data_IF_299104664229
#
_entry.id   IF_299104664229
#
_cell.length_a   1.000
_cell.length_b   1.000
_cell.length_c   1.000
_cell.angle_alpha   90.00
_cell.angle_beta   90.00
_cell.angle_gamma   90.00
#
_symmetry.space_group_name_H-M   'P 1'
#
loop_
_entity.id
_entity.type
_entity.pdbx_description
1 polymer ?
#
# COMPACT_ATOMS: atom_id res chain seq x y z
N UNK A 1 -3.63 10.32 23.22
CA UNK A 1 -2.99 9.68 21.89
C UNK A 1 -3.02 8.84 20.70
N UNK A 2 -3.24 9.32 19.72
CA UNK A 2 -3.60 8.67 18.94
C UNK A 2 -2.86 7.20 18.07
N UNK A 3 -3.45 6.18 17.89
CA UNK A 3 -2.77 4.98 17.78
C UNK A 3 -2.10 5.21 16.08
N UNK A 4 -1.54 5.09 15.47
CA UNK A 4 -0.68 5.17 14.33
C UNK A 4 -1.82 4.24 13.10
N UNK A 5 -2.14 4.64 12.04
CA UNK A 5 -3.24 4.32 11.13
C UNK A 5 -2.62 3.68 10.23
N UNK A 6 -2.91 2.16 9.89
CA UNK A 6 -1.87 0.89 8.66
C UNK A 6 -3.06 1.62 7.82
N UNK A 7 -2.91 1.76 6.72
CA UNK A 7 -3.27 2.34 5.35
C UNK A 7 -3.58 0.88 4.33
N UNK A 8 -2.83 -0.01 4.60
CA UNK A 8 -3.11 -1.08 3.35
C UNK A 8 -1.35 -1.62 3.52
N UNK A 9 -1.87 -3.03 3.54
CA UNK A 9 -0.68 -3.90 2.92
C UNK A 9 -0.36 -4.23 1.71
N UNK A 10 0.98 -4.49 1.35
CA UNK A 10 0.83 -4.82 -0.10
C UNK A 10 1.47 -6.15 0.08
N UNK A 11 1.13 -6.83 -0.84
CA UNK A 11 1.25 -8.50 -1.08
C UNK A 11 1.65 -8.51 -2.78
N UNK A 12 2.63 -9.87 -3.10
CA UNK A 12 2.98 -9.96 -4.33
C UNK A 12 2.15 -10.57 -5.18
N UNK A 13 1.71 -10.24 -6.45
CA UNK A 13 0.84 -10.96 -7.26
C UNK A 13 1.41 -11.28 -8.59
N UNK A 14 1.75 -12.29 -9.16
CA UNK A 14 2.30 -12.64 -10.07
C UNK A 14 1.66 -12.41 -11.75
N UNK A 15 0.14 -12.10 -11.62
CA UNK A 15 -0.71 -12.03 -12.13
C UNK A 15 -1.94 -11.52 -11.59
N UNK A 16 -2.04 -10.15 -11.79
CA UNK A 16 -2.86 -9.10 -11.03
C UNK A 16 -4.53 -9.59 -11.31
N UNK A 17 -4.55 -9.82 -13.04
CA UNK A 17 -6.03 -10.10 -13.12
C UNK A 17 -6.60 -11.88 -12.50
N UNK A 18 -5.83 -12.44 -12.32
CA UNK A 18 -5.74 -13.74 -11.67
C UNK A 18 -6.23 -13.51 -9.84
N UNK A 19 -5.52 -13.22 -10.05
CA UNK A 19 -5.42 -12.39 -8.14
C UNK A 19 -6.72 -11.83 -7.65
N UNK A 20 -6.64 -10.69 -8.73
CA UNK A 20 -8.36 -9.82 -8.49
C UNK A 20 -9.56 -11.13 -8.35
N UNK A 21 -9.67 -11.68 -9.59
CA UNK A 21 -10.78 -12.74 -9.53
C UNK A 21 -10.55 -13.80 -8.24
N UNK A 22 -9.59 -14.50 -7.50
CA UNK A 22 -9.60 -15.16 -6.63
C UNK A 22 -9.76 -14.72 -5.60
N UNK A 23 -9.52 -13.33 -5.02
CA UNK A 23 -10.28 -12.08 -4.36
C UNK A 23 -11.31 -12.09 -4.07
N UNK A 24 -12.03 -11.39 -5.50
CA UNK A 24 -13.77 -11.60 -5.41
C UNK A 24 -14.30 -12.66 -5.26
N UNK A 25 -13.84 -13.78 -5.29
CA UNK A 25 -14.30 -15.17 -5.69
C UNK A 25 -14.25 -15.35 -4.17
N UNK A 26 -13.85 -15.27 -3.28
CA UNK A 26 -13.33 -15.50 -1.65
C UNK A 26 -13.54 -15.04 -1.00
N UNK A 27 -13.35 -13.19 -1.03
CA UNK A 27 -13.75 -12.36 0.05
C UNK A 27 -15.24 -11.02 -0.46
N UNK A 28 -15.86 -10.47 0.28
CA UNK A 28 -16.45 -9.41 -0.20
C UNK A 28 -15.74 -8.21 -0.08
N UNK A 29 -15.10 -7.89 -1.13
CA UNK A 29 -14.05 -6.97 -1.05
C UNK A 29 -14.50 -5.79 -2.58
N UNK A 30 -14.20 -4.94 -2.43
CA UNK A 30 -14.42 -3.73 -3.60
C UNK A 30 -12.66 -3.47 -4.38
N UNK A 31 -12.80 -3.64 -5.93
CA UNK A 31 -11.67 -3.12 -6.93
C UNK A 31 -11.54 -1.63 -6.63
N UNK A 32 -10.63 -0.90 -5.70
CA UNK A 32 -10.25 0.50 -5.80
C UNK A 32 -9.38 0.50 -7.09
N UNK A 33 -8.68 -0.12 -7.57
CA UNK A 33 -7.83 0.21 -8.55
C UNK A 33 -7.20 -1.80 -9.23
N UNK A 34 -7.25 -1.24 -10.73
CA UNK A 34 -6.44 -2.43 -10.97
C UNK A 34 -6.15 -2.19 -12.91
N UNK A 35 -4.73 -2.58 -12.95
CA UNK A 35 -4.31 -2.50 -14.13
C UNK A 35 -3.21 -3.80 -14.20
N UNK A 36 -2.12 -3.89 -15.32
CA UNK A 36 -1.66 -4.95 -15.40
C UNK A 36 -0.10 -5.29 -14.12
N UNK A 37 0.16 -4.00 -13.44
CA UNK A 37 1.04 -3.94 -12.35
C UNK A 37 0.77 -3.77 -11.02
N UNK A 38 -0.33 -3.63 -11.09
CA UNK A 38 -1.28 -3.28 -9.43
C UNK A 38 -2.68 -3.39 -9.44
N UNK A 39 -3.01 -3.77 -7.64
CA UNK A 39 -4.46 -3.25 -8.03
C UNK A 39 -4.53 -3.26 -6.52
N UNK A 40 -5.72 -2.54 -6.03
CA UNK A 40 -5.72 -2.10 -4.97
C UNK A 40 -7.31 -2.87 -4.69
N UNK A 41 -7.54 -3.22 -3.13
CA UNK A 41 -8.70 -4.27 -2.86
C UNK A 41 -9.29 -3.35 -1.73
N UNK A 42 -10.14 -2.83 -1.57
CA UNK A 42 -10.84 -2.41 -0.68
C UNK A 42 -11.54 -3.50 0.45
N UNK A 43 -11.13 -3.77 1.63
CA UNK A 43 -11.85 -4.56 2.81
C UNK A 43 -12.83 -3.35 3.51
N UNK A 44 -13.16 -3.99 4.89
CA UNK A 44 -14.13 -3.14 5.30
C UNK A 44 -12.94 -2.35 6.37
N UNK A 45 -12.26 -2.76 7.09
CA UNK A 45 -11.05 -2.10 7.29
C UNK A 45 -9.90 -1.92 7.03
N UNK A 46 -9.40 -2.20 6.13
CA UNK A 46 -7.75 -1.98 5.55
C UNK A 46 -7.93 -2.13 4.03
N UNK A 47 -7.08 -1.57 3.27
CA UNK A 47 -6.78 -2.27 2.00
C UNK A 47 -5.61 -3.10 1.61
N UNK A 48 -5.75 -4.20 0.90
CA UNK A 48 -4.84 -4.49 0.66
C UNK A 48 -4.39 -4.49 -0.84
N UNK A 49 -3.29 -3.91 -1.37
CA UNK A 49 -2.60 -3.84 -3.01
C UNK A 49 -1.66 -5.34 -3.05
N UNK A 50 -2.52 -5.80 -4.72
CA UNK A 50 -1.77 -6.74 -5.30
C UNK A 50 -0.44 -6.04 -5.85
N UNK A 51 0.98 -6.28 -6.07
CA UNK A 51 2.12 -5.76 -6.79
C UNK A 51 2.82 -6.33 -7.65
N UNK A 52 3.01 -6.44 -8.77
CA UNK A 52 3.76 -7.34 -9.33
C UNK A 52 4.99 -7.42 -8.81
N UNK A 53 5.70 -8.71 -8.99
CA UNK A 53 7.13 -9.05 -8.25
C UNK A 53 8.40 -8.02 -8.83
N UNK A 54 9.18 -7.19 -8.02
CA UNK A 54 10.07 -5.91 -8.71
C UNK A 54 9.51 -4.53 -8.79
N UNK A 55 8.01 -4.43 -8.52
CA UNK A 55 7.84 -3.25 -8.80
C UNK A 55 7.90 -2.37 -7.11
N UNK A 56 7.51 -3.06 -6.00
CA UNK A 56 7.63 -2.80 -4.66
C UNK A 56 7.95 -3.78 -3.86
N UNK A 57 8.69 -3.69 -2.70
CA UNK A 57 8.80 -4.75 -1.94
C UNK A 57 7.33 -5.23 -1.12
N UNK A 58 7.31 -6.50 -0.62
CA UNK A 58 6.04 -6.49 0.11
C UNK A 58 6.46 -5.55 1.34
N UNK A 59 4.72 -4.95 1.92
CA UNK A 59 5.10 -3.95 2.81
C UNK A 59 3.83 -3.68 3.43
N UNK A 60 3.63 -3.18 4.80
CA UNK A 60 2.13 -2.56 5.45
C UNK A 60 2.50 -0.76 5.07
N UNK A 61 1.90 -0.31 5.31
CA UNK A 61 1.57 1.34 5.02
C UNK A 61 1.20 1.61 5.92
N UNK A 62 1.70 2.81 6.59
CA UNK A 62 1.13 3.54 7.87
C UNK A 62 1.25 5.35 7.28
N UNK A 63 0.35 5.67 8.05
CA UNK A 63 -0.10 7.38 7.88
C UNK A 63 0.45 8.21 9.06
N UNK A 64 1.82 8.31 8.16
CA UNK A 64 2.50 9.55 9.03
C UNK A 64 2.65 11.21 8.40
N UNK A 65 2.20 12.22 8.52
CA UNK A 65 2.26 13.13 8.35
C UNK A 65 3.41 13.64 8.31
N UNK A 66 4.42 13.78 9.18
CA UNK A 66 5.74 14.43 9.04
C UNK A 66 6.21 13.84 7.67
N UNK A 67 6.15 12.92 6.69
CA UNK A 67 6.69 12.66 5.62
C UNK A 67 6.87 13.52 4.66
N UNK A 68 6.08 14.78 5.05
CA UNK A 68 6.38 15.51 3.78
C UNK A 68 7.75 16.87 4.29
N UNK A 69 7.72 16.16 5.22
CA UNK A 69 9.14 17.43 6.03
C UNK A 69 10.40 16.59 5.75
N UNK A 70 9.93 15.39 5.49
CA UNK A 70 11.47 14.27 5.30
C UNK A 70 12.27 14.57 4.02
N UNK A 71 13.82 14.91 3.88
CA UNK A 71 14.08 15.11 2.98
C UNK A 71 14.68 14.27 1.69
N UNK A 72 14.36 12.36 2.36
CA UNK A 72 14.48 11.83 1.20
C UNK A 72 12.87 11.17 1.14
N UNK A 73 11.71 12.15 1.09
CA UNK A 73 10.66 11.32 0.69
C UNK A 73 10.41 11.60 -0.87
N UNK A 74 9.67 10.41 -1.21
CA UNK A 74 9.60 10.33 -2.80
C UNK A 74 7.82 10.57 -2.66
N UNK A 75 7.59 10.89 -3.89
CA UNK A 75 6.15 11.09 -4.25
C UNK A 75 5.45 10.35 -5.57
N UNK A 76 4.26 9.57 -4.94
CA UNK A 76 3.70 9.14 -5.79
C UNK A 76 2.58 9.47 -6.70
N UNK A 77 2.52 8.77 -8.34
CA UNK A 77 1.93 9.74 -9.06
C UNK A 77 0.53 10.39 -8.62
N UNK A 78 -0.32 10.10 -7.79
CA UNK A 78 -1.37 10.59 -7.32
C UNK A 78 -0.61 11.52 -6.08
N UNK A 79 0.22 11.92 -6.09
CA UNK A 79 0.84 13.26 -4.86
C UNK A 79 1.11 12.97 -3.39
N UNK A 80 0.62 11.52 -3.62
CA UNK A 80 1.09 11.30 -1.96
C UNK A 80 2.87 11.09 -1.74
N UNK A 81 3.27 11.87 -0.56
CA UNK A 81 4.38 11.31 -0.33
C UNK A 81 4.80 10.47 0.64
N UNK A 82 6.05 9.43 0.31
CA UNK A 82 6.18 8.15 1.04
C UNK A 82 7.53 7.96 1.54
N UNK A 83 7.96 7.17 2.25
CA UNK A 83 9.16 7.14 2.58
C UNK A 83 9.29 5.49 2.82
N UNK A 84 10.30 4.69 2.19
CA UNK A 84 10.50 3.08 3.12
C UNK A 84 11.20 3.15 4.31
N UNK A 85 11.01 2.68 5.17
CA UNK A 85 11.84 2.34 6.20
C UNK A 85 11.84 0.75 6.51
N UNK A 86 12.94 -0.07 7.37
CA UNK A 86 12.66 -1.37 7.67
C UNK A 86 12.99 -1.47 9.32
N UNK A 87 12.47 -2.77 9.29
CA UNK A 87 12.21 -2.65 10.89
C UNK A 87 13.73 -3.37 11.39
N UNK A 88 13.80 -3.82 12.56
CA UNK A 88 14.68 -4.80 12.55
C UNK A 88 15.25 -6.01 12.36
N UNK A 89 14.20 -6.33 11.49
CA UNK A 89 14.54 -7.81 10.69
C UNK A 89 14.14 -7.43 8.96
N UNK A 90 14.39 -5.96 8.71
CA UNK A 90 14.33 -5.90 7.45
C UNK A 90 12.98 -6.06 6.68
N UNK A 91 11.62 -6.23 7.53
CA UNK A 91 10.62 -6.14 7.00
C UNK A 91 10.51 -4.68 6.54
N UNK A 92 10.03 -4.04 5.34
CA UNK A 92 9.53 -2.74 4.74
C UNK A 92 8.35 -2.45 5.33
N UNK A 93 8.59 -1.11 5.26
CA UNK A 93 7.05 -0.31 6.06
C UNK A 93 7.02 0.53 5.46
N UNK A 94 6.35 0.89 4.56
CA UNK A 94 5.69 2.47 3.84
C UNK A 94 5.48 3.28 5.01
N UNK A 95 5.84 4.67 4.79
CA UNK A 95 5.17 5.57 5.89
C UNK A 95 4.32 6.83 4.70
N UNK A 96 3.30 6.80 4.27
CA UNK A 96 2.74 7.78 3.70
C UNK A 96 1.93 9.52 4.31
N UNK A 97 2.22 10.63 3.42
CA UNK A 97 1.22 11.35 3.67
C UNK A 97 0.21 11.18 2.95
N UNK A 98 -1.05 11.21 3.29
CA UNK A 98 -1.98 11.86 2.18
C UNK A 98 -3.07 13.14 1.91
N UNK A 99 -1.65 14.13 2.28
CA UNK A 99 -1.86 15.29 2.68
C UNK A 99 -2.61 16.15 3.38
N UNK A 100 -3.04 17.00 3.35
CA UNK A 100 -4.39 17.92 4.31
C UNK A 100 -5.58 17.34 4.18
N UNK A 101 -6.31 16.90 5.11
CA UNK A 101 -7.47 16.93 4.69
C UNK A 101 -8.34 17.64 6.30
#
# INVERSE_FOLDING_TARGET
>A
MNLTNVDHIAIESSDIAKSVIWYKNNFRCKVKHQDSTWALLGFENIKIALVTPGQHPPHFAVVDKLVANKENKKTHRDGIHYVYEEDPDSNVIEKIDRGTS
#
